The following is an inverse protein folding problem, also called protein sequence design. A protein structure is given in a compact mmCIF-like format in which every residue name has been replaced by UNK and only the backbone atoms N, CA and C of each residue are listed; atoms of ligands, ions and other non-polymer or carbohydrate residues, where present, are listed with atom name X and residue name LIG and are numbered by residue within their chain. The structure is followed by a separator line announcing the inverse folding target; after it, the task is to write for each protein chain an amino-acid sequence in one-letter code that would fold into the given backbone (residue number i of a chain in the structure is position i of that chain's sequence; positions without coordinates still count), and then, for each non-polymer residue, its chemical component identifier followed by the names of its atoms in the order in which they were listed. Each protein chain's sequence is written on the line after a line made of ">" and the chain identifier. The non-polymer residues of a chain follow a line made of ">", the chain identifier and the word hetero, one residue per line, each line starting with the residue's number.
data_IF_261186938704
#
_entry.id   IF_261186938704
#
_cell.length_a   1.000
_cell.length_b   1.000
_cell.length_c   1.000
_cell.angle_alpha   90.00
_cell.angle_beta   90.00
_cell.angle_gamma   90.00
#
_symmetry.space_group_name_H-M   'P 1'
#
loop_
_entity.id
_entity.type
_entity.pdbx_description
1 polymer ?
#
# COMPACT_ATOMS: atom_id res chain seq x y z
N UNK A 1 -28.92 -14.37 24.44
CA UNK A 1 -28.93 -12.65 24.17
C UNK A 1 -27.55 -12.23 25.49
N UNK A 2 -26.82 -11.32 24.43
CA UNK A 2 -25.82 -10.40 25.36
C UNK A 2 -25.34 -9.48 24.26
N UNK A 3 -25.31 -8.99 23.56
CA UNK A 3 -24.63 -8.51 22.72
C UNK A 3 -23.48 -7.19 23.37
N UNK A 4 -22.08 -7.79 23.89
CA UNK A 4 -21.27 -6.87 24.19
C UNK A 4 -20.27 -5.92 23.14
N UNK A 5 -20.66 -4.89 23.38
CA UNK A 5 -20.22 -3.68 22.72
C UNK A 5 -18.75 -3.71 21.87
N UNK A 6 -18.63 -3.12 20.92
CA UNK A 6 -17.50 -2.89 20.31
C UNK A 6 -17.49 -1.54 20.84
N UNK A 7 -16.24 -0.64 22.20
CA UNK A 7 -15.28 0.40 21.97
C UNK A 7 -14.70 0.76 21.33
N UNK A 8 -15.17 1.22 20.55
CA UNK A 8 -14.07 2.31 19.72
C UNK A 8 -14.00 3.43 20.16
N UNK A 9 -13.00 3.93 21.20
CA UNK A 9 -12.21 4.84 21.20
C UNK A 9 -11.02 4.71 20.40
N UNK A 10 -11.22 6.32 20.34
CA UNK A 10 -9.68 6.86 19.60
C UNK A 10 -10.27 6.94 17.83
N UNK A 11 -11.16 8.00 17.65
CA UNK A 11 -10.92 8.59 16.25
C UNK A 11 -11.70 10.31 16.78
N UNK A 12 -10.69 10.46 17.06
CA UNK A 12 -10.52 11.73 17.81
C UNK A 12 -9.08 12.74 17.24
N UNK A 13 -8.69 12.20 16.37
CA UNK A 13 -7.34 13.63 15.32
C UNK A 13 -8.18 14.23 14.90
N UNK A 14 -8.72 15.65 15.63
CA UNK A 14 -8.58 16.35 15.45
C UNK A 14 -7.52 17.24 14.99
N UNK A 15 -6.39 17.30 13.74
CA UNK A 15 -5.50 17.68 13.16
C UNK A 15 -5.74 18.44 11.84
N UNK A 16 -6.95 19.20 12.20
CA UNK A 16 -6.85 20.27 11.07
C UNK A 16 -5.61 21.17 11.49
N UNK A 17 -5.23 20.77 11.10
CA UNK A 17 -3.79 22.01 11.04
C UNK A 17 -3.95 23.36 10.10
N UNK A 18 -4.75 23.78 9.78
CA UNK A 18 -4.85 24.64 8.69
C UNK A 18 -3.42 25.54 8.47
N UNK A 19 -2.68 25.20 7.93
CA UNK A 19 -1.56 26.03 7.98
C UNK A 19 -1.75 26.37 6.32
N UNK A 20 -1.96 27.88 5.91
CA UNK A 20 -1.73 28.38 4.85
C UNK A 20 -0.20 28.48 4.41
N UNK A 21 -0.06 27.08 3.50
CA UNK A 21 1.19 26.88 2.83
C UNK A 21 1.11 26.88 1.32
N UNK A 22 1.21 27.78 0.43
CA UNK A 22 0.86 27.88 -0.83
C UNK A 22 1.96 26.97 -1.54
N UNK A 23 2.11 25.89 -1.52
CA UNK A 23 2.56 24.54 -2.75
C UNK A 23 2.66 23.34 -2.37
N UNK A 24 2.40 23.14 -1.15
CA UNK A 24 2.76 21.38 -0.65
C UNK A 24 1.27 21.26 0.67
N UNK A 25 0.35 20.64 -0.06
CA UNK A 25 -0.81 20.00 0.57
C UNK A 25 -0.14 18.97 1.23
N UNK A 26 -0.86 18.60 2.36
CA UNK A 26 -0.90 16.97 3.09
C UNK A 26 -2.26 16.79 2.58
N UNK A 27 -2.49 15.38 3.12
CA UNK A 27 -3.10 14.58 2.81
C UNK A 27 -3.42 13.38 3.08
N UNK A 28 -4.64 12.73 3.66
CA UNK A 28 -4.85 11.35 4.41
C UNK A 28 -5.41 10.41 2.95
N UNK A 29 -5.10 8.95 2.94
CA UNK A 29 -6.09 8.56 1.78
C UNK A 29 -6.36 7.18 2.16
N UNK A 30 -7.56 6.45 2.13
CA UNK A 30 -8.07 5.13 2.16
C UNK A 30 -8.12 4.67 1.17
N UNK A 31 -7.74 2.98 0.99
CA UNK A 31 -8.01 2.08 0.30
C UNK A 31 -7.92 0.89 0.01
N UNK A 32 -7.27 0.68 -1.16
CA UNK A 32 -7.00 -0.84 -1.54
C UNK A 32 -5.95 -0.90 -3.35
N UNK A 33 -4.75 -1.22 -2.64
CA UNK A 33 -3.76 -1.41 -3.97
C UNK A 33 -2.27 -1.14 -3.08
N UNK A 34 -1.76 -0.47 -4.40
CA UNK A 34 -0.20 -0.46 -3.32
C UNK A 34 0.19 1.09 -2.99
N UNK A 35 -0.69 1.98 -3.13
CA UNK A 35 -0.71 3.41 -2.63
C UNK A 35 -1.64 2.81 -1.19
N UNK A 36 -1.64 1.93 -0.76
CA UNK A 36 -2.63 1.79 0.64
C UNK A 36 -1.84 0.23 1.17
N UNK A 37 -0.99 -0.38 0.84
CA UNK A 37 -0.21 -1.31 1.25
C UNK A 37 -1.16 -2.67 1.01
N UNK A 38 -1.92 -2.99 0.50
CA UNK A 38 -3.29 -3.82 -0.13
C UNK A 38 -3.66 -2.96 0.72
N UNK A 39 -4.87 -3.23 1.58
CA UNK A 39 -6.37 -2.53 2.17
C UNK A 39 -5.94 -1.90 3.38
N UNK A 40 -5.59 -0.59 3.21
CA UNK A 40 -5.39 0.23 4.51
C UNK A 40 -5.70 1.67 3.87
N UNK A 41 -4.72 2.49 4.51
CA UNK A 41 -4.48 3.99 4.25
C UNK A 41 -2.61 4.62 3.96
N UNK A 42 -2.84 5.89 3.71
CA UNK A 42 -1.87 6.51 3.23
C UNK A 42 -1.39 8.23 4.31
N UNK A 43 -0.59 8.55 4.14
CA UNK A 43 -0.08 9.74 4.26
C UNK A 43 0.77 10.98 3.20
N UNK A 44 0.08 11.30 2.38
CA UNK A 44 0.69 11.95 1.68
C UNK A 44 1.34 13.21 1.29
N UNK A 45 2.31 14.14 1.14
CA UNK A 45 2.93 15.11 0.41
C UNK A 45 2.47 15.54 -0.71
N UNK A 46 1.30 16.32 -0.82
CA UNK A 46 1.30 17.11 -2.12
C UNK A 46 1.27 18.10 -2.79
N UNK A 47 1.66 17.60 -4.10
CA UNK A 47 2.10 19.71 -4.83
C UNK A 47 0.61 19.54 -6.30
N UNK A 48 1.49 20.23 -7.05
CA UNK A 48 0.15 20.43 -8.34
C UNK A 48 0.32 19.37 -8.70
N UNK A 49 1.47 18.57 -9.12
CA UNK A 49 1.78 17.76 -10.26
C UNK A 49 2.69 16.27 -9.73
N UNK A 50 3.02 16.58 -8.29
CA UNK A 50 4.00 15.20 -7.55
C UNK A 50 3.27 14.46 -5.98
N UNK A 51 3.14 13.70 -5.85
CA UNK A 51 2.76 12.95 -4.75
C UNK A 51 3.77 12.34 -3.96
N UNK A 52 4.08 12.42 -2.98
CA UNK A 52 4.88 11.42 -2.12
C UNK A 52 4.17 10.86 -0.73
N UNK A 53 4.07 9.58 -0.54
CA UNK A 53 3.41 8.85 0.49
C UNK A 53 3.92 7.72 0.96
N UNK A 54 3.83 7.56 2.32
CA UNK A 54 3.66 6.33 3.03
C UNK A 54 2.82 5.59 3.57
N UNK A 55 2.27 4.21 3.39
CA UNK A 55 1.13 3.49 3.75
C UNK A 55 1.47 2.27 4.39
N UNK A 56 0.66 2.23 5.20
CA UNK A 56 -0.21 1.45 6.26
C UNK A 56 -1.15 0.16 5.93
N UNK A 57 -1.34 -1.46 5.75
CA UNK A 57 -2.09 -1.65 5.18
C UNK A 57 -1.94 -3.39 5.42
N UNK A 58 -2.82 -4.17 4.96
CA UNK A 58 -3.11 -5.40 4.75
C UNK A 58 -2.81 -6.02 3.32
N UNK A 59 -2.41 -7.18 2.96
CA UNK A 59 -2.33 -7.79 1.45
C UNK A 59 -2.78 -8.95 1.23
N UNK A 60 -3.12 -9.99 2.60
CA UNK A 60 -3.38 -11.07 2.84
C UNK A 60 -4.09 -11.21 3.57
N UNK A 61 -4.92 -12.45 4.20
CA UNK A 61 -5.60 -12.86 5.46
C UNK A 61 -5.80 -14.51 4.80
N UNK A 62 -5.27 -14.76 5.97
CA UNK A 62 -5.36 -16.66 6.05
C UNK A 62 -6.10 -16.88 7.40
N UNK A 63 -7.05 -17.83 7.55
CA UNK A 63 -7.56 -18.59 8.96
C UNK A 63 -6.32 -19.53 10.03
N UNK A 64 -5.04 -19.42 9.27
CA UNK A 64 -4.17 -20.25 9.97
C UNK A 64 -2.82 -19.37 10.22
N UNK A 65 -2.71 -18.35 9.14
CA UNK A 65 -1.13 -17.52 10.03
C UNK A 65 -1.74 -16.08 10.02
N UNK A 66 -3.08 -15.46 10.09
CA UNK A 66 -3.69 -13.99 10.41
C UNK A 66 -3.75 -13.70 9.35
N UNK A 67 -3.55 -12.13 9.24
CA UNK A 67 -3.70 -11.22 8.53
C UNK A 67 -1.55 -10.54 8.34
N UNK A 68 -1.40 -10.60 7.24
CA UNK A 68 0.03 -10.26 6.75
C UNK A 68 -0.06 -8.43 6.31
N UNK A 69 0.06 -7.35 7.55
CA UNK A 69 0.65 -6.33 7.24
C UNK A 69 1.44 -6.01 7.51
N UNK A 70 1.58 -4.23 6.79
CA UNK A 70 2.45 -3.63 6.69
C UNK A 70 2.86 -2.19 6.09
N UNK A 71 3.93 -1.83 5.73
CA UNK A 71 4.32 -0.57 5.35
C UNK A 71 4.98 -0.68 4.22
N UNK A 72 4.15 0.99 3.17
CA UNK A 72 4.95 0.68 2.13
C UNK A 72 5.32 2.22 1.40
N UNK A 73 6.00 2.66 0.69
CA UNK A 73 5.90 3.93 0.42
C UNK A 73 6.33 4.60 -1.01
N UNK A 74 6.21 5.31 -1.57
CA UNK A 74 5.96 5.56 -3.36
C UNK A 74 5.69 7.37 -3.58
N UNK A 75 5.92 7.61 -4.46
CA UNK A 75 5.99 8.49 -5.23
C UNK A 75 5.53 8.16 -6.65
N UNK A 76 4.31 9.28 -6.78
CA UNK A 76 3.43 9.58 -7.85
C UNK A 76 3.82 10.91 -8.53
N UNK A 77 4.20 10.91 -9.89
CA UNK A 77 4.15 12.19 -10.79
C UNK A 77 2.76 12.40 -11.87
N UNK A 78 2.29 13.39 -12.25
CA UNK A 78 1.30 13.22 -13.20
C UNK A 78 2.12 14.34 -14.48
N UNK A 79 3.01 14.97 -14.22
CA UNK A 79 3.96 15.93 -15.62
C UNK A 79 4.95 14.76 -16.10
N UNK A 80 4.38 13.75 -16.27
CA UNK A 80 5.62 12.51 -16.90
C UNK A 80 5.16 12.77 -18.51
N UNK A 81 3.89 12.97 -18.44
CA UNK A 81 3.33 12.94 -20.33
C UNK A 81 2.89 14.27 -20.43
N UNK A 82 2.55 14.60 -21.42
CA UNK A 82 1.87 15.55 -21.95
C UNK A 82 0.63 15.86 -21.98
N UNK A 83 -0.18 15.40 -20.88
CA UNK A 83 -1.39 15.40 -20.68
C UNK A 83 -1.38 16.98 -20.13
N UNK A 84 -2.96 17.62 -20.75
CA UNK A 84 -3.41 18.83 -20.26
C UNK A 84 -3.90 18.45 -18.97
N UNK A 85 -3.88 17.60 -17.66
CA UNK A 85 -4.78 17.83 -16.34
C UNK A 85 -3.41 17.02 -15.35
N UNK A 86 -3.57 16.84 -14.36
CA UNK A 86 -2.84 16.80 -13.24
C UNK A 86 -3.72 15.22 -12.68
N UNK A 87 -4.58 14.86 -13.43
CA UNK A 87 -5.27 13.56 -12.99
C UNK A 87 -4.57 12.02 -13.79
N UNK A 88 -3.86 11.71 -14.12
CA UNK A 88 -3.17 10.82 -14.82
C UNK A 88 -1.71 11.01 -14.26
N UNK A 89 -1.53 9.84 -13.23
CA UNK A 89 -0.31 9.59 -12.17
C UNK A 89 0.28 8.58 -12.34
N UNK A 90 1.65 8.64 -12.98
CA UNK A 90 2.60 7.58 -12.77
C UNK A 90 3.39 7.43 -11.90
N UNK A 91 3.99 6.43 -11.15
CA UNK A 91 4.62 6.57 -9.88
C UNK A 91 5.58 4.68 -9.76
N UNK A 92 6.02 5.08 -8.98
CA UNK A 92 7.01 4.12 -8.24
C UNK A 92 6.53 4.03 -6.80
N UNK A 93 7.06 2.50 -6.45
CA UNK A 93 6.80 2.36 -5.02
C UNK A 93 7.40 0.96 -4.72
N UNK A 94 7.23 1.01 -3.42
CA UNK A 94 8.16 -0.47 -2.22
C UNK A 94 6.84 -0.39 -1.58
N UNK A 95 6.77 -1.95 -1.08
CA UNK A 95 5.83 -2.09 -0.24
C UNK A 95 5.96 -3.48 0.45
N UNK A 96 5.45 -4.10 1.11
CA UNK A 96 5.01 -5.34 1.66
C UNK A 96 4.22 -5.63 0.86
N UNK A 97 4.19 -6.79 -0.17
CA UNK A 97 3.43 -7.71 -1.30
C UNK A 97 2.66 -8.76 -0.85
N UNK A 98 3.34 -9.49 -0.09
CA UNK A 98 2.56 -10.93 0.44
C UNK A 98 3.06 -11.51 1.32
N UNK A 99 3.23 -12.73 1.80
CA UNK A 99 4.20 -13.63 3.02
C UNK A 99 4.73 -14.90 2.01
N UNK A 100 5.47 -15.70 2.37
CA UNK A 100 5.58 -17.21 1.88
C UNK A 100 5.85 -18.15 3.32
N UNK A 101 5.66 -18.87 3.35
CA UNK A 101 5.26 -20.06 4.24
C UNK A 101 5.84 -21.19 3.60
N UNK A 102 6.45 -22.17 3.79
CA UNK A 102 6.77 -23.25 3.30
C UNK A 102 7.64 -23.93 4.44
N UNK A 103 7.48 -25.63 4.34
CA UNK A 103 8.57 -26.42 4.79
C UNK A 103 9.64 -27.08 4.00
N UNK A 104 11.01 -26.78 4.63
CA UNK A 104 12.03 -27.22 3.64
C UNK A 104 12.47 -28.67 4.77
N UNK A 105 13.23 -29.57 3.94
CA UNK A 105 13.67 -30.49 4.37
C UNK A 105 15.29 -30.46 4.01
N UNK A 106 15.85 -30.69 5.18
CA UNK A 106 17.23 -30.88 5.20
C UNK A 106 17.74 -32.54 5.15
N UNK A 107 18.36 -33.24 5.28
CA UNK A 107 18.92 -34.61 5.12
C UNK A 107 20.23 -33.93 6.10
N UNK A 108 20.44 -34.24 7.50
CA UNK A 108 21.46 -34.81 8.16
C UNK A 108 22.22 -36.10 8.30
N UNK A 109 22.99 -36.05 8.72
CA UNK A 109 23.76 -37.58 9.20
C UNK A 109 23.31 -37.98 10.30
N UNK A 110 22.08 -37.54 11.11
CA UNK A 110 21.28 -37.86 11.51
C UNK A 110 19.79 -38.55 11.66
N UNK A 111 19.72 -37.75 9.92
CA UNK A 111 18.44 -37.97 9.38
C UNK A 111 17.70 -36.71 9.10
N UNK A 112 16.41 -36.90 8.43
CA UNK A 112 15.99 -35.36 7.56
C UNK A 112 14.98 -34.40 9.26
N UNK A 113 15.63 -33.33 8.89
CA UNK A 113 15.42 -32.34 9.91
C UNK A 113 13.90 -31.42 9.30
N UNK A 114 12.69 -31.04 9.26
CA UNK A 114 11.81 -30.13 8.87
C UNK A 114 12.14 -28.76 9.81
N UNK A 115 11.91 -27.76 8.72
CA UNK A 115 12.42 -26.58 9.40
C UNK A 115 11.16 -25.81 8.41
N UNK A 116 10.45 -24.77 9.38
CA UNK A 116 9.49 -24.11 9.02
C UNK A 116 10.45 -22.54 8.54
N UNK A 117 9.97 -22.48 7.37
CA UNK A 117 10.27 -21.21 6.50
C UNK A 117 8.77 -19.97 6.63
N UNK A 118 9.18 -18.69 7.19
CA UNK A 118 7.91 -17.62 7.29
C UNK A 118 8.78 -16.00 7.13
N UNK A 119 8.39 -15.83 5.70
CA UNK A 119 9.40 -14.57 5.53
C UNK A 119 8.58 -13.65 4.77
N UNK A 120 8.60 -12.25 5.27
CA UNK A 120 7.76 -11.54 4.18
C UNK A 120 8.10 -10.93 2.84
N UNK A 121 7.36 -10.96 2.17
CA UNK A 121 7.31 -10.54 0.75
C UNK A 121 7.24 -9.18 0.81
N UNK A 122 8.30 -8.02 0.11
CA UNK A 122 8.62 -7.08 -0.24
C UNK A 122 8.84 -6.90 -1.92
N UNK A 123 8.09 -5.92 -2.31
CA UNK A 123 7.68 -6.03 -3.46
C UNK A 123 8.07 -4.22 -4.26
N UNK A 124 8.82 -3.90 -5.25
CA UNK A 124 9.17 -2.91 -5.79
C UNK A 124 8.48 -3.06 -7.04
N UNK A 125 8.05 -1.59 -7.61
CA UNK A 125 6.99 -1.70 -8.76
C UNK A 125 6.62 0.28 -9.25
N UNK A 126 6.06 0.27 -10.45
CA UNK A 126 5.46 1.10 -10.90
C UNK A 126 3.92 0.55 -10.82
N UNK A 127 3.31 2.12 -11.22
CA UNK A 127 2.01 2.24 -10.86
C UNK A 127 1.21 3.21 -11.48
N UNK A 128 0.36 2.96 -11.72
CA UNK A 128 -0.68 4.17 -12.89
C UNK A 128 -2.09 4.75 -11.66
N UNK A 129 -2.35 5.77 -11.51
CA UNK A 129 -3.43 6.43 -10.70
C UNK A 129 -4.07 7.44 -11.22
N UNK A 130 -5.24 7.03 -11.57
CA UNK A 130 -6.10 8.27 -12.27
C UNK A 130 -7.04 8.72 -10.87
N UNK A 131 -6.32 10.42 -10.65
CA UNK A 131 -7.37 11.18 -9.38
C UNK A 131 -8.44 11.68 -10.01
N UNK A 132 -9.42 11.50 -9.84
CA UNK A 132 -11.19 11.43 -10.70
C UNK A 132 -10.86 13.24 -10.47
N UNK A 133 -10.91 14.01 -9.41
CA UNK A 133 -10.69 15.49 -9.08
C UNK A 133 -9.17 16.10 -9.32
N UNK A 134 -8.01 15.40 -9.64
CA UNK A 134 -6.24 15.97 -9.50
C UNK A 134 -6.23 15.58 -8.79
N UNK A 135 -4.44 15.22 -8.70
CA UNK A 135 -3.95 14.82 -7.66
C UNK A 135 -3.75 15.51 -6.47
N UNK A 136 -3.87 16.40 -6.09
CA UNK A 136 -3.61 17.81 -5.29
C UNK A 136 -5.17 18.06 -4.73
N UNK A 137 -5.97 17.48 -4.94
CA UNK A 137 -7.54 17.50 -4.63
C UNK A 137 -8.38 16.25 -3.80
N UNK A 138 -8.96 16.55 -3.35
CA UNK A 138 -9.77 15.33 -2.79
C UNK A 138 -10.84 14.90 -3.68
N UNK A 139 -10.84 13.28 -3.34
CA UNK A 139 -11.68 12.51 -4.68
C UNK A 139 -11.02 10.81 -4.11
N UNK A 140 -11.65 10.09 -4.99
CA UNK A 140 -11.57 8.68 -5.62
C UNK A 140 -10.41 8.67 -6.39
N UNK A 141 -10.04 7.53 -6.27
CA UNK A 141 -8.28 7.56 -6.87
C UNK A 141 -8.47 5.52 -7.46
N UNK A 142 -8.44 5.67 -8.80
CA UNK A 142 -8.59 4.22 -9.38
C UNK A 142 -7.02 4.26 -9.83
N UNK A 143 -6.44 2.81 -10.02
CA UNK A 143 -5.46 2.83 -10.51
C UNK A 143 -4.63 1.07 -10.57
N UNK A 144 -3.70 0.65 -11.61
CA UNK A 144 -3.15 -0.86 -11.67
C UNK A 144 -1.33 -0.03 -11.13
N UNK A 145 -1.23 -1.43 -10.65
CA UNK A 145 0.15 -1.53 -10.29
C UNK A 145 0.86 -2.67 -11.23
N UNK A 146 1.86 -2.70 -11.45
CA UNK A 146 3.08 -4.06 -11.60
C UNK A 146 4.47 -4.04 -10.06
N UNK A 147 5.08 -4.99 -9.84
CA UNK A 147 5.80 -4.93 -9.22
C UNK A 147 6.64 -6.44 -9.44
N UNK A 148 8.23 -6.50 -8.80
CA UNK A 148 8.88 -7.52 -8.68
C UNK A 148 9.11 -7.53 -7.36
N UNK A 149 9.18 -8.70 -6.61
CA UNK A 149 9.70 -9.06 -5.25
C UNK A 149 10.55 -10.10 -5.25
N UNK A 150 10.59 -9.61 -3.68
CA UNK A 150 12.27 -10.63 -3.28
C UNK A 150 11.61 -12.33 -3.01
N UNK A 151 10.25 -12.70 -3.83
CA UNK A 151 10.06 -14.02 -3.04
C UNK A 151 10.95 -15.26 -3.37
N UNK A 152 10.85 -16.11 -2.29
CA UNK A 152 11.95 -17.23 -3.29
C UNK A 152 10.99 -18.41 -4.02
N UNK A 153 9.99 -18.76 -3.28
CA UNK A 153 8.87 -19.80 -3.97
C UNK A 153 7.62 -18.91 -4.81
N UNK A 154 7.23 -17.95 -4.11
CA UNK A 154 6.42 -17.19 -5.07
C UNK A 154 6.41 -16.65 -6.08
N UNK A 155 5.53 -16.10 -7.13
CA UNK A 155 5.94 -15.30 -7.71
C UNK A 155 6.33 -14.06 -7.92
N UNK A 156 7.61 -14.22 -9.01
CA UNK A 156 8.78 -13.05 -8.81
C UNK A 156 7.83 -11.52 -9.39
N UNK A 157 6.94 -11.52 -9.63
CA UNK A 157 5.91 -10.91 -10.30
C UNK A 157 4.86 -10.27 -9.81
N UNK A 158 4.46 -9.19 -9.37
CA UNK A 158 2.77 -9.24 -9.17
C UNK A 158 2.02 -7.92 -9.58
N UNK A 159 0.86 -7.97 -8.84
CA UNK A 159 0.37 -6.04 -9.16
C UNK A 159 -1.02 -6.38 -8.13
N UNK A 160 -1.47 -4.72 -8.24
CA UNK A 160 -2.10 -4.57 -7.84
C UNK A 160 -3.44 -4.08 -8.58
N UNK A 161 -4.50 -4.20 -8.18
CA UNK A 161 -6.10 -3.31 -8.83
C UNK A 161 -5.98 -2.27 -7.31
N UNK A 162 -6.47 -0.91 -8.11
CA UNK A 162 -6.18 0.19 -7.03
C UNK A 162 -7.95 0.66 -6.90
N UNK A 163 -8.43 0.96 -5.90
CA UNK A 163 -9.27 1.94 -5.89
C UNK A 163 -9.25 2.71 -4.14
N UNK A 164 -9.67 3.77 -4.18
CA UNK A 164 -9.18 4.58 -3.06
C UNK A 164 -9.73 5.77 -2.92
N UNK A 165 -9.96 6.60 -1.85
CA UNK A 165 -10.56 7.70 -1.50
C UNK A 165 -9.19 8.54 -1.11
N UNK A 166 -8.69 9.61 -1.44
CA UNK A 166 -8.07 11.15 -1.10
C UNK A 166 -8.88 12.10 -0.60
N UNK A 167 -8.60 12.41 0.83
CA UNK A 167 -9.06 13.49 1.53
C UNK A 167 -8.22 14.71 1.89
#
# INVERSE_FOLDING_TARGET
>A
MKTLALLLPFLSLNCFAEEENHDKGFSIGLGLGSMYTGIGGNLSLMSEYDLKYVSIGCVEYSSRFGSTCGFGAGWTKTDLFDFDSNKHGFGVYISLVGHESYVGYTSTTEGVKAYFHDDDIYGAGISYTYFMNGINQSGTTFGASIHATNASVESKYGGFLQVGYQF
#
